data_IF_318755388000
#
_entry.id   IF_318755388000
#
_cell.length_a   1.000
_cell.length_b   1.000
_cell.length_c   1.000
_cell.angle_alpha   90.00
_cell.angle_beta   90.00
_cell.angle_gamma   90.00
#
_symmetry.space_group_name_H-M   'P 1'
#
loop_
_entity.id
_entity.type
_entity.pdbx_description
1 polymer ?
#
# COMPACT_ATOMS: atom_id res chain seq x y z
N UNK A 1 4.28 39.35 -37.13
CA UNK A 1 3.43 40.66 -37.16
C UNK A 1 4.33 41.56 -38.39
N UNK A 2 5.62 41.64 -38.45
CA UNK A 2 6.60 42.22 -39.11
C UNK A 2 6.23 42.10 -40.77
N UNK A 3 5.89 40.98 -40.56
CA UNK A 3 5.56 40.49 -42.43
C UNK A 3 4.45 41.48 -42.89
N UNK A 4 2.85 41.10 -42.09
CA UNK A 4 1.88 42.13 -42.03
C UNK A 4 1.81 43.02 -42.15
N UNK A 5 2.38 44.08 -41.58
CA UNK A 5 2.85 45.65 -41.53
C UNK A 5 3.76 45.92 -42.78
N UNK A 6 4.59 45.12 -43.12
CA UNK A 6 5.17 45.35 -44.64
C UNK A 6 4.19 44.85 -45.64
N UNK A 7 3.25 44.10 -45.68
CA UNK A 7 2.53 43.97 -46.43
C UNK A 7 1.11 45.36 -46.68
N UNK A 8 1.10 45.74 -45.48
CA UNK A 8 0.17 47.27 -45.30
C UNK A 8 1.34 48.07 -45.77
N UNK A 9 2.42 48.69 -46.13
CA UNK A 9 3.41 49.40 -45.99
C UNK A 9 3.65 49.59 -47.44
N UNK A 10 3.40 47.91 -48.29
CA UNK A 10 3.35 48.24 -49.63
C UNK A 10 2.18 48.74 -50.54
N UNK A 11 1.23 47.88 -50.17
CA UNK A 11 -0.28 48.62 -50.35
C UNK A 11 -0.57 50.14 -50.34
N UNK A 12 -0.05 50.67 -49.19
CA UNK A 12 -0.22 52.12 -48.94
C UNK A 12 0.81 52.73 -49.95
N UNK A 13 2.41 52.60 -50.33
CA UNK A 13 3.08 53.00 -51.22
C UNK A 13 2.43 52.25 -53.25
N UNK A 14 2.19 51.43 -52.87
CA UNK A 14 1.63 51.32 -54.38
C UNK A 14 0.32 52.00 -54.58
N UNK A 15 -0.41 52.27 -53.79
CA UNK A 15 -1.99 52.84 -54.19
C UNK A 15 -1.55 54.13 -53.94
N UNK A 16 -0.45 54.68 -53.06
CA UNK A 16 -0.26 56.42 -53.17
C UNK A 16 0.51 56.56 -54.41
N UNK A 17 1.34 55.51 -54.83
CA UNK A 17 2.02 55.58 -56.41
C UNK A 17 1.45 56.23 -57.76
N UNK A 18 0.17 55.43 -57.64
CA UNK A 18 -0.92 55.12 -58.65
C UNK A 18 -1.81 56.35 -58.38
N UNK A 19 -1.85 56.84 -57.79
CA UNK A 19 -2.62 58.50 -57.30
C UNK A 19 -1.85 58.77 -57.74
N UNK A 20 -0.27 59.31 -57.64
CA UNK A 20 0.24 60.15 -58.10
C UNK A 20 0.71 60.17 -59.74
N UNK A 21 0.53 58.90 -60.29
CA UNK A 21 0.52 58.66 -61.24
C UNK A 21 -0.87 59.39 -62.35
N UNK A 22 -1.94 58.41 -61.75
CA UNK A 22 -3.24 59.52 -62.25
C UNK A 22 -3.16 60.84 -62.63
N UNK A 23 -2.45 61.62 -61.62
CA UNK A 23 -2.31 63.12 -61.38
C UNK A 23 -1.46 63.79 -62.26
N UNK A 24 -0.47 62.92 -62.57
CA UNK A 24 0.36 63.23 -63.70
C UNK A 24 -0.61 62.94 -65.09
N UNK A 25 -0.30 61.69 -65.49
CA UNK A 25 -1.49 61.29 -66.16
C UNK A 25 -2.03 62.87 -66.65
N UNK A 26 -3.33 62.83 -65.65
CA UNK A 26 -3.95 64.20 -66.22
C UNK A 26 -3.54 65.55 -66.66
N UNK A 27 -2.40 66.04 -65.83
CA UNK A 27 -1.94 66.88 -66.00
C UNK A 27 -1.40 67.27 -67.55
N UNK A 28 -0.75 65.93 -67.94
CA UNK A 28 0.07 65.49 -69.40
C UNK A 28 -1.04 65.67 -70.59
N UNK A 29 -2.49 64.99 -70.46
CA UNK A 29 -3.78 65.38 -71.04
C UNK A 29 -4.25 67.06 -71.31
N UNK A 30 -4.32 67.62 -70.51
CA UNK A 30 -5.35 68.89 -70.24
C UNK A 30 -3.56 69.65 -71.00
N UNK A 31 -2.16 69.09 -70.69
CA UNK A 31 -1.53 69.97 -71.31
C UNK A 31 -1.54 69.70 -73.51
N UNK A 32 -2.03 68.44 -73.76
CA UNK A 32 -1.96 67.92 -75.09
C UNK A 32 -3.20 68.67 -75.42
N UNK A 33 -4.51 68.84 -74.95
CA UNK A 33 -5.37 69.06 -75.39
C UNK A 33 -5.51 70.58 -75.91
N UNK A 34 -4.61 71.58 -75.23
CA UNK A 34 -4.19 72.97 -75.33
C UNK A 34 -3.53 72.95 -76.71
N UNK A 35 -2.68 71.85 -76.55
CA UNK A 35 -1.67 72.29 -77.78
C UNK A 35 -2.54 71.76 -79.52
N UNK A 36 -3.34 70.69 -79.10
CA UNK A 36 -4.00 70.34 -80.23
C UNK A 36 -5.20 71.21 -80.83
N UNK A 37 -5.91 71.51 -79.89
CA UNK A 37 -6.65 73.12 -79.88
C UNK A 37 -5.65 74.48 -80.61
N UNK A 38 -4.82 74.12 -80.90
CA UNK A 38 -3.88 75.78 -81.38
C UNK A 38 -3.29 75.23 -82.22
N UNK A 39 -2.98 73.86 -82.61
CA UNK A 39 -1.88 73.63 -83.49
C UNK A 39 -2.42 72.58 -84.27
N UNK A 40 -3.53 71.98 -84.76
CA UNK A 40 -4.88 70.88 -85.35
C UNK A 40 -5.64 71.85 -86.14
N UNK A 41 -6.12 71.31 -87.10
CA UNK A 41 -6.97 72.03 -88.42
C UNK A 41 -8.54 71.07 -88.05
N UNK A 42 -8.63 70.48 -86.59
CA UNK A 42 -9.88 70.33 -86.23
C UNK A 42 -10.68 70.81 -86.07
N UNK A 43 -12.06 70.83 -85.78
CA UNK A 43 -13.06 71.64 -84.99
C UNK A 43 -12.64 71.25 -83.39
N UNK A 44 -13.15 72.16 -82.44
CA UNK A 44 -13.28 72.08 -81.54
C UNK A 44 -13.62 70.75 -80.72
N UNK A 45 -14.69 69.97 -81.01
CA UNK A 45 -15.26 68.63 -80.70
C UNK A 45 -14.55 67.63 -80.87
N UNK A 46 -14.08 67.42 -82.37
CA UNK A 46 -12.83 66.59 -82.42
C UNK A 46 -11.99 66.14 -82.17
N UNK A 47 -11.47 67.38 -81.12
CA UNK A 47 -10.28 67.42 -80.45
C UNK A 47 -10.27 66.78 -79.15
N UNK A 48 -11.93 67.12 -78.59
CA UNK A 48 -12.32 66.67 -77.71
C UNK A 48 -12.71 65.54 -77.56
N UNK A 49 -13.51 64.64 -78.70
CA UNK A 49 -13.47 63.71 -78.88
C UNK A 49 -12.45 62.33 -78.67
N UNK A 50 -11.33 63.57 -79.67
CA UNK A 50 -9.93 62.32 -79.69
C UNK A 50 -9.09 62.19 -77.78
N UNK A 51 -9.52 63.11 -77.08
CA UNK A 51 -8.75 63.15 -76.33
C UNK A 51 -9.62 62.56 -75.15
N UNK A 52 -11.16 62.31 -75.29
CA UNK A 52 -11.95 61.56 -74.52
C UNK A 52 -11.77 60.41 -74.71
N UNK A 53 -11.35 59.76 -75.87
CA UNK A 53 -11.02 58.33 -76.22
C UNK A 53 -9.76 57.94 -75.60
N UNK A 54 -8.83 58.72 -75.50
CA UNK A 54 -7.23 58.51 -74.66
C UNK A 54 -7.28 58.53 -73.56
N UNK A 55 -8.51 59.33 -72.81
CA UNK A 55 -8.73 59.45 -71.24
C UNK A 55 -8.84 58.02 -71.04
N UNK A 56 -10.09 57.46 -71.76
CA UNK A 56 -11.12 56.40 -71.69
C UNK A 56 -9.76 55.26 -71.53
N UNK A 57 -9.35 54.95 -72.52
CA UNK A 57 -8.05 54.11 -72.50
C UNK A 57 -7.27 53.94 -71.57
N UNK A 58 -6.58 55.14 -71.12
CA UNK A 58 -5.95 55.19 -69.76
C UNK A 58 -6.40 55.41 -68.58
N UNK A 59 -7.77 55.58 -68.26
CA UNK A 59 -8.55 55.07 -66.94
C UNK A 59 -8.96 53.47 -66.96
N UNK A 60 -9.28 53.00 -68.02
CA UNK A 60 -9.16 51.37 -68.04
C UNK A 60 -7.74 50.54 -67.32
N UNK A 61 -6.79 51.55 -67.70
CA UNK A 61 -5.45 50.64 -67.31
C UNK A 61 -5.52 51.17 -65.96
N UNK A 62 -5.48 52.43 -65.01
CA UNK A 62 -5.46 53.07 -64.43
C UNK A 62 -6.60 52.07 -63.22
N UNK A 63 -7.71 51.62 -63.76
CA UNK A 63 -8.56 50.78 -62.84
C UNK A 63 -8.05 48.99 -63.17
N UNK A 64 -7.88 49.16 -64.07
CA UNK A 64 -7.03 47.69 -63.93
C UNK A 64 -5.94 47.54 -63.04
N UNK A 65 -4.59 48.71 -62.88
CA UNK A 65 -3.36 48.66 -62.14
C UNK A 65 -4.38 48.67 -60.28
N UNK A 66 -5.33 48.98 -60.19
CA UNK A 66 -5.72 49.27 -59.12
C UNK A 66 -6.54 47.83 -58.67
N UNK A 67 -7.25 47.65 -59.68
CA UNK A 67 -7.55 45.86 -58.77
C UNK A 67 -6.26 44.98 -59.24
N UNK A 68 -5.58 45.13 -59.88
CA UNK A 68 -4.26 44.11 -59.69
C UNK A 68 -3.45 44.88 -58.25
N UNK A 69 -3.37 45.84 -58.00
CA UNK A 69 -2.80 46.24 -56.53
C UNK A 69 -3.60 45.28 -55.13
N UNK A 70 -5.10 45.63 -55.83
CA UNK A 70 -5.70 45.34 -54.32
C UNK A 70 -5.43 43.45 -54.65
N UNK A 71 -5.73 42.81 -55.73
CA UNK A 71 -5.49 41.86 -55.86
C UNK A 71 -4.55 40.86 -54.99
N UNK A 72 -3.42 41.47 -55.53
CA UNK A 72 -1.75 41.36 -54.99
C UNK A 72 -2.15 41.36 -53.52
N UNK A 73 -2.80 42.47 -52.82
CA UNK A 73 -2.74 42.33 -51.69
C UNK A 73 -3.58 41.65 -50.13
N UNK A 74 -4.45 40.99 -50.99
CA UNK A 74 -5.67 39.98 -50.89
C UNK A 74 -5.06 38.72 -50.99
N UNK A 75 -4.35 38.26 -51.77
CA UNK A 75 -3.03 37.02 -52.16
C UNK A 75 -2.12 36.98 -51.30
N UNK A 76 -1.59 38.12 -50.94
CA UNK A 76 -0.33 38.20 -49.97
C UNK A 76 -0.62 37.92 -48.76
N UNK A 77 -2.06 38.90 -48.27
CA UNK A 77 -2.27 38.51 -46.89
C UNK A 77 -3.14 37.17 -46.54
N UNK A 78 -3.58 36.48 -47.61
CA UNK A 78 -4.48 34.81 -47.55
C UNK A 78 -3.38 33.79 -47.28
N UNK A 79 -1.99 34.03 -48.39
CA UNK A 79 -0.68 33.17 -48.41
C UNK A 79 -0.24 33.19 -46.83
N UNK A 80 -0.27 34.70 -46.73
CA UNK A 80 0.50 34.72 -44.97
C UNK A 80 -0.28 34.40 -44.14
N UNK A 81 -2.06 34.26 -43.84
CA UNK A 81 -2.58 33.50 -42.77
C UNK A 81 -2.77 32.16 -42.75
N UNK A 82 -2.46 31.67 -43.97
CA UNK A 82 -2.49 30.23 -44.50
C UNK A 82 -0.98 29.68 -43.87
N UNK A 83 -0.16 30.57 -43.76
CA UNK A 83 1.42 29.92 -43.58
C UNK A 83 1.13 30.38 -42.22
N UNK A 84 0.51 31.20 -41.74
CA UNK A 84 0.65 31.08 -39.65
C UNK A 84 -0.21 29.91 -39.32
N UNK A 85 -1.37 29.66 -39.48
CA UNK A 85 -2.22 28.56 -39.64
C UNK A 85 -1.69 27.28 -39.69
N UNK A 86 -0.86 26.83 -40.58
CA UNK A 86 -0.50 25.73 -40.74
C UNK A 86 1.17 26.16 -40.14
N UNK A 87 1.38 26.72 -39.77
CA UNK A 87 2.74 26.92 -38.15
C UNK A 87 1.85 26.11 -37.07
N UNK A 88 0.88 26.90 -36.73
CA UNK A 88 0.44 26.84 -35.51
C UNK A 88 -0.64 25.70 -35.66
N UNK A 89 -0.90 24.83 -36.08
CA UNK A 89 -1.29 23.24 -36.07
C UNK A 89 -0.01 22.34 -36.10
N UNK A 90 1.36 22.58 -36.99
CA UNK A 90 2.16 21.94 -36.51
C UNK A 90 3.10 22.06 -35.49
N UNK A 91 2.79 23.41 -34.62
CA UNK A 91 3.05 23.37 -33.34
C UNK A 91 2.19 23.02 -32.82
N UNK A 92 0.50 22.72 -32.81
CA UNK A 92 -0.14 22.17 -31.56
C UNK A 92 0.46 20.19 -31.99
N UNK A 93 0.72 20.15 -32.79
CA UNK A 93 0.89 18.47 -32.68
C UNK A 93 2.72 18.34 -32.11
N UNK A 94 3.52 19.11 -32.35
CA UNK A 94 4.20 19.37 -31.54
C UNK A 94 4.32 19.14 -30.19
N UNK A 95 3.50 19.59 -29.67
CA UNK A 95 3.09 20.01 -28.55
C UNK A 95 2.55 18.93 -27.62
N UNK A 96 1.56 18.20 -28.74
CA UNK A 96 0.42 16.77 -28.03
C UNK A 96 1.87 15.88 -28.14
N UNK A 97 2.60 15.73 -29.25
CA UNK A 97 3.62 14.53 -29.27
C UNK A 97 4.31 14.88 -27.83
N UNK A 98 4.49 15.70 -28.22
CA UNK A 98 5.85 16.21 -26.66
C UNK A 98 5.28 15.59 -25.08
N UNK A 99 3.73 16.45 -25.05
CA UNK A 99 2.82 16.17 -23.58
C UNK A 99 2.49 14.22 -23.81
N UNK A 100 2.39 13.51 -24.99
CA UNK A 100 2.70 12.40 -24.92
C UNK A 100 3.68 11.68 -24.01
N UNK A 101 4.93 11.67 -24.71
CA UNK A 101 6.27 11.23 -24.46
C UNK A 101 6.31 11.62 -22.97
N UNK A 102 5.92 12.51 -22.57
CA UNK A 102 6.49 12.85 -21.26
C UNK A 102 5.47 12.23 -19.92
N UNK A 103 3.97 11.92 -20.61
CA UNK A 103 2.97 11.71 -19.50
C UNK A 103 4.03 10.05 -19.62
N UNK A 104 4.52 8.96 -20.91
CA UNK A 104 4.92 8.11 -21.07
C UNK A 104 5.58 7.75 -20.19
N UNK A 105 6.76 8.84 -19.96
CA UNK A 105 8.52 8.58 -19.20
C UNK A 105 7.53 8.64 -17.73
N UNK A 106 6.54 9.81 -17.28
CA UNK A 106 6.66 9.66 -15.67
C UNK A 106 5.88 8.21 -15.54
N UNK A 107 5.12 7.64 -16.35
CA UNK A 107 4.43 6.66 -16.31
C UNK A 107 5.53 5.41 -15.79
N UNK A 108 6.41 4.97 -16.91
CA UNK A 108 7.30 4.35 -16.26
C UNK A 108 8.35 4.50 -15.34
N UNK A 109 8.55 5.98 -14.98
CA UNK A 109 9.37 6.48 -13.88
C UNK A 109 8.21 5.60 -12.59
N UNK A 110 7.21 5.91 -12.55
CA UNK A 110 6.50 5.51 -11.49
C UNK A 110 6.02 3.86 -11.39
N UNK A 111 6.21 3.16 -12.58
CA UNK A 111 6.18 2.19 -12.73
C UNK A 111 7.55 0.92 -11.81
N UNK A 112 8.68 1.79 -12.30
CA UNK A 112 9.89 1.46 -11.92
C UNK A 112 10.20 1.87 -10.24
N UNK A 113 9.60 2.77 -9.76
CA UNK A 113 9.44 3.13 -8.98
C UNK A 113 8.54 2.38 -7.54
N UNK A 114 7.60 1.63 -8.19
CA UNK A 114 6.48 0.95 -7.48
C UNK A 114 7.24 -0.76 -7.40
N UNK A 115 7.68 -1.05 -8.24
CA UNK A 115 8.37 -2.31 -8.59
C UNK A 115 10.03 -2.34 -7.90
N UNK A 116 10.46 -1.27 -7.56
CA UNK A 116 11.31 -1.06 -6.52
C UNK A 116 11.42 -2.29 -5.32
N UNK A 117 12.30 -2.73 -4.88
CA UNK A 117 12.70 -3.30 -3.71
C UNK A 117 12.17 -3.23 -2.08
N UNK A 118 12.55 -1.58 -2.48
CA UNK A 118 11.88 -0.56 -1.16
C UNK A 118 10.81 -0.87 -0.68
N UNK A 119 10.09 -0.78 -1.91
CA UNK A 119 8.45 -0.76 -2.10
C UNK A 119 7.55 -2.17 -2.30
N UNK A 120 8.23 -3.05 -2.67
CA UNK A 120 7.89 -4.32 -2.63
C UNK A 120 8.04 -4.82 -1.28
N UNK A 121 9.26 -5.13 -1.48
CA UNK A 121 9.85 -5.61 0.13
C UNK A 121 10.18 -4.87 1.00
N UNK A 122 9.40 -4.16 1.54
CA UNK A 122 10.32 -2.84 2.46
C UNK A 122 11.25 -3.38 3.32
N UNK A 123 12.44 -3.31 3.56
CA UNK A 123 13.42 -3.64 4.43
C UNK A 123 13.16 -3.50 5.96
N UNK A 124 12.20 -2.51 6.49
CA UNK A 124 11.91 -2.87 7.60
C UNK A 124 10.64 -3.83 7.97
N UNK A 125 9.68 -3.91 6.86
CA UNK A 125 8.99 -5.23 7.64
C UNK A 125 9.61 -6.24 7.46
N UNK A 126 10.46 -6.97 6.72
CA UNK A 126 11.72 -7.88 6.64
C UNK A 126 11.96 -7.76 8.19
N UNK A 127 12.60 -6.55 8.67
CA UNK A 127 13.64 -6.76 9.86
C UNK A 127 12.37 -7.08 11.08
N UNK A 128 11.01 -6.73 11.04
CA UNK A 128 10.18 -6.52 11.73
C UNK A 128 9.53 -8.08 12.00
N UNK A 129 9.57 -9.00 10.87
CA UNK A 129 9.12 -10.49 10.41
C UNK A 129 10.62 -11.20 10.94
N UNK A 130 11.58 -10.78 11.06
CA UNK A 130 12.71 -11.69 11.39
C UNK A 130 12.90 -11.98 13.24
N UNK A 131 12.96 -10.46 13.53
CA UNK A 131 12.13 -10.37 15.25
C UNK A 131 11.39 -10.74 15.86
N UNK A 132 10.31 -10.98 14.66
CA UNK A 132 8.96 -11.63 14.89
C UNK A 132 9.03 -13.26 15.69
N UNK A 133 9.86 -13.75 14.29
CA UNK A 133 10.27 -15.56 14.35
C UNK A 133 11.11 -15.60 15.34
N UNK A 134 12.35 -15.00 15.63
CA UNK A 134 12.77 -15.09 16.74
C UNK A 134 12.59 -14.96 17.98
N UNK A 135 11.30 -13.96 18.57
CA UNK A 135 11.21 -14.02 19.65
C UNK A 135 9.69 -14.97 19.81
N UNK A 136 9.01 -15.12 18.73
CA UNK A 136 8.07 -16.12 18.63
C UNK A 136 8.58 -17.88 19.28
N UNK A 137 9.99 -17.77 18.39
CA UNK A 137 10.77 -19.21 19.06
C UNK A 137 11.25 -19.05 20.24
N UNK A 138 11.34 -18.33 20.68
CA UNK A 138 11.91 -18.31 22.16
C UNK A 138 10.42 -17.97 23.20
N UNK A 139 10.07 -17.96 23.39
CA UNK A 139 8.62 -17.58 23.72
C UNK A 139 7.90 -18.88 23.67
N UNK A 140 7.89 -19.59 22.59
CA UNK A 140 7.16 -21.19 22.22
C UNK A 140 8.39 -22.34 22.97
N UNK A 141 9.77 -22.08 22.96
CA UNK A 141 10.77 -23.08 23.98
C UNK A 141 10.20 -22.41 25.18
N UNK A 142 9.79 -21.59 25.61
CA UNK A 142 9.49 -21.32 27.32
C UNK A 142 8.42 -21.55 27.57
N UNK A 143 7.49 -21.84 26.61
CA UNK A 143 5.90 -22.59 26.73
C UNK A 143 6.18 -23.78 26.89
N UNK A 144 6.96 -24.21 26.05
CA UNK A 144 7.60 -26.39 26.20
C UNK A 144 8.26 -26.75 27.42
N UNK A 145 8.75 -25.80 27.59
CA UNK A 145 9.87 -25.73 28.94
C UNK A 145 8.38 -25.72 30.37
N UNK A 146 7.61 -24.69 30.60
CA UNK A 146 6.42 -24.99 31.50
C UNK A 146 5.68 -26.08 31.20
N UNK A 147 5.22 -26.66 29.96
CA UNK A 147 4.68 -27.81 30.12
C UNK A 147 5.05 -29.24 30.52
N UNK A 148 6.64 -29.55 30.45
CA UNK A 148 7.67 -30.04 30.96
C UNK A 148 7.47 -29.89 32.45
N UNK A 149 7.22 -29.01 33.35
CA UNK A 149 7.10 -28.60 34.38
C UNK A 149 6.10 -29.55 35.22
N UNK A 150 5.12 -29.84 34.47
CA UNK A 150 3.93 -30.62 34.90
C UNK A 150 4.00 -32.52 34.96
N UNK A 151 5.68 -32.68 34.80
CA UNK A 151 6.12 -34.05 35.29
C UNK A 151 6.55 -33.87 37.05
N UNK A 152 7.17 -32.66 37.32
CA UNK A 152 6.92 -32.67 38.69
C UNK A 152 6.32 -32.41 39.86
N UNK A 153 4.99 -32.16 38.86
CA UNK A 153 3.64 -32.28 40.01
C UNK A 153 2.98 -34.03 40.03
N UNK A 154 3.47 -34.61 39.90
CA UNK A 154 3.30 -35.87 39.39
C UNK A 154 3.11 -36.70 41.07
N UNK A 155 2.93 -37.50 41.70
CA UNK A 155 2.69 -38.07 42.96
C UNK A 155 4.62 -38.24 43.35
N UNK A 156 4.27 -38.52 44.50
CA UNK A 156 3.90 -37.93 45.54
C UNK A 156 2.76 -36.62 46.04
N UNK A 157 3.53 -35.34 45.17
CA UNK A 157 3.61 -34.02 45.64
C UNK A 157 2.31 -33.74 44.85
N UNK A 158 1.64 -34.62 44.43
CA UNK A 158 0.32 -34.28 43.33
C UNK A 158 -1.04 -33.65 44.24
N UNK A 159 -1.28 -32.58 44.01
CA UNK A 159 -2.65 -31.78 44.70
C UNK A 159 -3.29 -30.81 43.65
N UNK A 160 -4.75 -30.45 43.67
CA UNK A 160 -5.27 -30.00 42.87
C UNK A 160 -4.94 -28.41 43.19
N UNK A 161 -4.31 -27.90 44.49
CA UNK A 161 -3.95 -26.43 44.23
C UNK A 161 -2.74 -26.07 43.35
N UNK A 162 -2.07 -27.34 43.59
CA UNK A 162 -0.76 -26.86 42.55
C UNK A 162 -0.87 -27.08 40.97
N UNK A 163 -1.79 -27.78 40.56
CA UNK A 163 -2.38 -28.38 39.26
C UNK A 163 -3.16 -26.79 38.57
N UNK A 164 -3.84 -26.43 39.54
CA UNK A 164 -4.83 -25.08 39.49
C UNK A 164 -3.55 -23.89 39.02
N UNK A 165 -2.61 -23.44 39.93
CA UNK A 165 -1.68 -22.69 40.00
C UNK A 165 -0.74 -23.08 38.67
N UNK A 166 -0.25 -24.06 37.73
CA UNK A 166 0.23 -24.69 37.10
C UNK A 166 -0.45 -24.01 35.64
N UNK A 167 -1.46 -24.27 35.65
CA UNK A 167 -2.80 -24.22 34.73
C UNK A 167 -2.68 -22.46 34.50
N UNK A 168 -3.06 -21.65 35.59
CA UNK A 168 -3.01 -20.33 35.58
C UNK A 168 -1.76 -19.70 34.51
N UNK A 169 -0.60 -20.23 35.01
CA UNK A 169 0.76 -20.01 34.81
C UNK A 169 0.72 -19.74 32.86
N UNK A 170 0.34 -21.29 32.24
CA UNK A 170 0.79 -21.77 31.24
C UNK A 170 -0.43 -20.78 30.46
N UNK A 171 -1.82 -20.90 30.76
CA UNK A 171 -2.70 -19.47 30.35
C UNK A 171 -2.35 -18.15 29.89
N UNK A 172 -1.24 -17.92 31.34
CA UNK A 172 -0.81 -16.60 30.99
C UNK A 172 0.06 -16.50 30.26
N UNK A 173 1.48 -17.26 30.14
CA UNK A 173 1.96 -17.77 28.63
C UNK A 173 0.89 -17.38 27.69
N UNK A 174 0.00 -18.27 27.54
CA UNK A 174 -0.74 -18.41 26.08
C UNK A 174 -1.07 -16.87 25.82
N UNK A 175 -1.29 -16.50 26.45
CA UNK A 175 -2.31 -15.15 26.51
C UNK A 175 -1.15 -13.80 26.52
N UNK A 176 0.18 -14.06 26.83
CA UNK A 176 1.28 -13.10 26.61
C UNK A 176 1.52 -13.58 25.05
N UNK A 177 1.62 -15.11 24.48
CA UNK A 177 2.09 -15.04 23.03
C UNK A 177 1.26 -14.99 22.35
N UNK A 178 -0.26 -14.88 22.49
CA UNK A 178 -1.16 -13.91 21.57
C UNK A 178 -1.27 -12.54 21.37
N UNK A 179 -1.29 -11.84 22.92
CA UNK A 179 -1.04 -10.24 22.72
C UNK A 179 0.27 -9.82 21.98
N UNK A 180 1.57 -10.90 21.74
CA UNK A 180 2.50 -10.50 20.74
C UNK A 180 2.05 -10.82 19.76
N UNK A 181 1.92 -11.93 19.66
CA UNK A 181 1.46 -12.26 17.73
C UNK A 181 0.95 -10.49 17.21
N UNK A 182 -0.82 -10.65 17.91
CA UNK A 182 -1.28 -9.28 17.86
C UNK A 182 -0.89 -7.93 17.56
N UNK A 183 0.55 -7.86 18.63
CA UNK A 183 1.33 -6.44 18.55
C UNK A 183 2.01 -6.56 17.49
N UNK A 184 2.91 -8.07 16.75
CA UNK A 184 3.51 -8.07 15.41
C UNK A 184 2.71 -7.43 13.83
N UNK A 185 1.55 -7.82 14.29
CA UNK A 185 0.70 -8.00 13.11
C UNK A 185 0.46 -6.26 12.94
N UNK A 186 0.24 -5.63 14.41
CA UNK A 186 -0.06 -4.44 14.06
C UNK A 186 1.13 -3.42 13.96
N UNK A 187 2.42 -3.85 13.81
CA UNK A 187 3.75 -3.34 13.50
C UNK A 187 4.50 -3.09 12.04
N UNK A 188 3.43 -4.84 11.48
CA UNK A 188 3.99 -4.94 10.41
C UNK A 188 3.40 -4.04 9.62
N UNK A 189 1.60 -3.93 9.75
CA UNK A 189 0.77 -3.19 9.56
C UNK A 189 1.42 -1.54 9.45
N UNK A 190 1.66 -0.96 10.44
CA UNK A 190 2.28 0.00 10.51
C UNK A 190 3.62 0.55 9.66
N UNK A 191 4.72 -0.36 9.52
CA UNK A 191 5.64 -0.04 8.47
C UNK A 191 5.23 -0.47 7.16
N UNK A 192 4.35 -0.82 6.36
CA UNK A 192 3.41 -0.93 5.13
C UNK A 192 2.53 0.63 5.40
N UNK A 193 2.21 1.24 6.00
CA UNK A 193 1.30 2.13 6.22
C UNK A 193 2.84 3.46 5.79
N UNK A 194 3.48 3.19 6.44
CA UNK A 194 4.75 4.12 6.10
C UNK A 194 5.11 4.00 4.38
N UNK A 195 4.77 2.69 4.21
CA UNK A 195 4.93 2.39 2.70
C UNK A 195 4.47 3.23 1.65
N UNK A 196 2.69 2.96 1.94
CA UNK A 196 1.68 3.68 1.39
C UNK A 196 1.93 5.09 1.11
N UNK A 197 2.04 5.68 2.66
CA UNK A 197 2.65 7.08 2.64
C UNK A 197 3.35 7.94 1.29
N UNK A 198 4.78 7.01 1.42
CA UNK A 198 5.63 7.26 0.63
C UNK A 198 5.10 7.05 -1.30
N UNK A 199 4.39 6.12 -1.36
CA UNK A 199 4.07 6.04 -2.80
C UNK A 199 2.45 7.02 -2.91
N UNK A 200 1.94 7.44 -2.28
CA UNK A 200 0.89 8.59 -2.38
C UNK A 200 1.33 10.03 -2.70
N UNK A 201 2.80 10.27 -1.84
CA UNK A 201 3.58 10.84 -1.76
C UNK A 201 4.58 11.46 -3.11
N UNK A 202 4.19 10.31 -3.74
CA UNK A 202 5.20 9.80 -4.95
C UNK A 202 4.11 10.42 -5.91
N UNK A 203 3.11 9.79 -6.00
CA UNK A 203 1.81 10.39 -6.76
C UNK A 203 1.76 11.77 -6.73
N UNK A 204 1.56 13.12 -5.79
CA UNK A 204 1.20 14.13 -5.87
C UNK A 204 2.74 14.75 -5.93
N UNK A 205 4.13 14.27 -5.73
CA UNK A 205 5.27 14.60 -6.77
C UNK A 205 4.92 14.71 -8.55
N UNK A 206 4.59 13.26 -8.70
CA UNK A 206 4.21 13.45 -10.12
C UNK A 206 2.94 14.27 -10.53
N UNK A 207 1.99 14.78 -9.95
CA UNK A 207 1.19 15.37 -10.23
C UNK A 207 1.79 16.98 -10.42
N UNK A 208 2.15 17.44 -9.17
CA UNK A 208 2.86 18.08 -9.43
C UNK A 208 3.95 18.75 -10.51
N UNK A 209 4.45 17.82 -11.00
CA UNK A 209 5.45 18.02 -12.44
C UNK A 209 4.80 17.83 -13.42
N UNK A 210 3.56 17.64 -13.50
CA UNK A 210 2.93 17.76 -14.83
C UNK A 210 2.19 19.63 -15.19
N UNK A 211 1.98 20.17 -13.59
CA UNK A 211 1.35 21.31 -13.43
C UNK A 211 2.73 22.00 -13.70
N UNK A 212 3.98 22.16 -13.35
CA UNK A 212 5.39 22.70 -13.33
C UNK A 212 5.55 22.88 -14.74
N UNK A 213 5.20 21.77 -15.79
CA UNK A 213 5.47 22.01 -17.17
C UNK A 213 4.91 22.96 -18.33
N UNK A 214 3.77 23.64 -16.88
CA UNK A 214 2.84 24.76 -17.56
C UNK A 214 1.75 24.13 -18.81
N UNK A 215 2.44 23.10 -19.63
CA UNK A 215 1.68 22.44 -20.78
C UNK A 215 0.25 21.45 -20.19
N UNK A 216 0.09 21.20 -19.16
CA UNK A 216 -0.66 20.25 -18.50
C UNK A 216 -1.38 21.31 -18.04
N UNK A 217 -3.05 20.86 -18.37
CA UNK A 217 -4.17 21.49 -17.15
C UNK A 217 -3.98 20.50 -16.07
N UNK A 218 -5.22 21.29 -15.27
CA UNK A 218 -5.49 20.55 -13.80
C UNK A 218 -6.41 18.89 -14.23
N UNK A 219 -7.22 18.98 -15.15
CA UNK A 219 -7.82 18.12 -15.78
C UNK A 219 -7.23 16.73 -16.40
N UNK A 220 -5.96 17.45 -17.20
CA UNK A 220 -5.14 16.42 -17.85
C UNK A 220 -4.16 15.78 -16.63
N UNK A 221 -3.54 16.33 -15.85
CA UNK A 221 -3.20 15.96 -14.71
C UNK A 221 -3.96 15.01 -13.71
N UNK A 222 -4.95 15.28 -13.41
CA UNK A 222 -5.76 14.25 -12.53
C UNK A 222 -6.06 13.21 -13.50
N UNK A 223 -6.26 13.38 -14.71
CA UNK A 223 -6.92 12.21 -15.82
C UNK A 223 -5.88 10.98 -15.33
N UNK A 224 -4.55 11.47 -15.56
CA UNK A 224 -3.26 10.34 -15.27
C UNK A 224 -3.46 9.80 -13.98
N UNK A 225 -3.69 10.60 -13.05
CA UNK A 225 -3.30 10.42 -11.71
C UNK A 225 -4.21 9.58 -11.28
N UNK A 226 -5.73 9.72 -11.30
CA UNK A 226 -6.36 9.56 -10.74
C UNK A 226 -7.16 7.42 -11.25
N UNK A 227 -6.91 7.20 -12.20
CA UNK A 227 -7.03 6.02 -12.62
C UNK A 227 -5.90 5.00 -12.86
N UNK A 228 -4.41 5.77 -13.12
CA UNK A 228 -3.26 4.56 -13.25
C UNK A 228 -2.56 4.40 -12.24
N UNK A 229 -1.95 5.44 -11.82
CA UNK A 229 -1.07 5.18 -10.36
C UNK A 229 -1.66 4.95 -9.04
N UNK A 230 -3.40 5.68 -8.93
CA UNK A 230 -3.82 4.95 -7.41
C UNK A 230 -4.42 3.05 -7.82
N UNK A 231 -4.73 3.21 -9.11
CA UNK A 231 -4.65 1.67 -9.40
C UNK A 231 -3.57 1.16 -8.94
N UNK A 232 -2.38 1.00 -9.41
CA UNK A 232 -1.12 0.37 -9.37
C UNK A 232 -0.61 0.43 -7.82
N UNK A 233 -0.85 1.59 -6.90
CA UNK A 233 -1.34 1.77 -5.38
C UNK A 233 -1.76 0.22 -4.80
N UNK A 234 -3.10 0.54 -5.22
CA UNK A 234 -3.89 -0.18 -4.87
C UNK A 234 -3.96 -1.29 -5.17
N UNK A 235 -3.87 -1.89 -6.30
CA UNK A 235 -2.96 -3.50 -6.48
C UNK A 235 -2.37 -4.03 -5.46
N UNK A 236 -1.18 -3.46 -5.20
CA UNK A 236 -0.27 -3.81 -4.19
C UNK A 236 -0.83 -3.24 -2.88
N UNK A 237 -1.35 -2.71 -2.95
CA UNK A 237 -2.09 -2.52 -1.20
C UNK A 237 -2.95 -3.66 -1.06
N UNK A 238 -3.71 -4.03 -1.94
CA UNK A 238 -5.03 -5.12 -1.33
C UNK A 238 -3.95 -6.23 -1.45
N UNK A 239 -3.33 -6.93 -2.30
CA UNK A 239 -2.77 -7.83 -2.03
C UNK A 239 -1.69 -7.76 -0.70
N UNK A 240 -1.11 -7.01 -0.47
CA UNK A 240 -0.48 -7.12 1.15
C UNK A 240 -1.74 -7.34 2.05
N UNK A 241 -2.95 -6.51 2.63
CA UNK A 241 -3.85 -6.51 3.16
C UNK A 241 -4.15 -7.81 3.14
N UNK A 242 -4.43 -8.50 1.69
CA UNK A 242 -4.77 -10.22 2.06
C UNK A 242 -3.83 -11.14 2.75
N UNK A 243 -2.75 -10.65 2.21
CA UNK A 243 -1.35 -11.52 3.10
C UNK A 243 -1.20 -11.57 4.74
N UNK A 244 -1.88 -9.79 5.29
CA UNK A 244 -1.24 -9.46 6.42
C UNK A 244 -2.92 -10.26 7.26
N UNK A 245 -4.27 -10.14 6.69
CA UNK A 245 -5.08 -10.80 7.00
C UNK A 245 -5.28 -12.12 6.97
N UNK A 246 -4.74 -13.23 5.96
CA UNK A 246 -4.10 -14.13 6.42
C UNK A 246 -3.28 -14.93 7.76
N UNK A 247 -2.86 -13.68 7.95
CA UNK A 247 -1.55 -13.94 9.51
C UNK A 247 -2.19 -13.35 10.59
N UNK A 248 -3.08 -12.41 10.64
CA UNK A 248 -3.82 -12.45 11.49
C UNK A 248 -4.76 -13.31 11.85
N UNK A 249 -5.78 -14.17 10.87
CA UNK A 249 -6.66 -14.90 11.02
C UNK A 249 -5.73 -16.34 11.76
N UNK A 250 -4.63 -16.47 10.63
CA UNK A 250 -3.36 -17.83 11.21
C UNK A 250 -3.62 -17.55 12.70
N UNK A 251 -3.23 -15.99 13.29
CA UNK A 251 -2.62 -16.50 14.93
C UNK A 251 -4.20 -16.59 15.93
N UNK A 252 -5.14 -15.85 15.20
CA UNK A 252 -6.26 -16.20 16.32
C UNK A 252 -6.75 -17.79 15.97
N UNK A 253 -6.84 -18.81 15.05
CA UNK A 253 -6.91 -20.16 14.98
C UNK A 253 -6.27 -20.72 16.15
N UNK A 254 -4.90 -20.11 15.60
CA UNK A 254 -3.62 -20.72 16.47
C UNK A 254 -3.55 -20.66 18.23
N UNK A 255 -4.45 -19.19 18.53
CA UNK A 255 -4.99 -19.04 20.00
C UNK A 255 -5.99 -20.10 20.19
N UNK A 256 -6.71 -19.94 19.50
CA UNK A 256 -8.23 -21.10 19.94
C UNK A 256 -7.71 -22.10 19.93
N UNK A 257 -6.89 -22.84 18.95
CA UNK A 257 -6.17 -24.22 19.33
C UNK A 257 -5.49 -24.30 20.34
N UNK A 258 -4.85 -23.50 21.07
CA UNK A 258 -3.99 -23.64 21.96
C UNK A 258 -4.71 -23.77 23.67
N UNK A 259 -5.61 -22.10 23.26
CA UNK A 259 -6.98 -22.79 24.69
C UNK A 259 -7.60 -23.69 24.68
N UNK A 260 -7.97 -24.22 23.67
CA UNK A 260 -8.88 -25.68 23.66
C UNK A 260 -7.47 -26.63 24.10
N UNK A 261 -6.52 -27.09 23.93
CA UNK A 261 -5.88 -27.94 24.12
C UNK A 261 -4.99 -27.75 25.42
N UNK A 262 -4.82 -26.35 26.35
CA UNK A 262 -4.90 -25.90 27.51
C UNK A 262 -5.72 -26.78 28.31
N UNK A 263 -6.88 -26.32 28.16
CA UNK A 263 -8.04 -27.05 28.80
C UNK A 263 -8.34 -28.28 29.12
N UNK A 264 -8.33 -28.80 27.87
CA UNK A 264 -8.37 -30.49 27.43
C UNK A 264 -6.97 -30.95 28.91
N UNK A 265 -5.93 -30.32 28.56
CA UNK A 265 -4.70 -30.75 29.43
C UNK A 265 -5.00 -31.04 30.86
N UNK A 266 -5.77 -29.68 31.07
CA UNK A 266 -6.53 -29.69 32.29
C UNK A 266 -7.68 -30.31 32.54
N UNK A 267 -8.46 -30.74 31.83
CA UNK A 267 -9.38 -31.77 32.19
C UNK A 267 -9.00 -33.19 32.83
N UNK A 268 -7.77 -33.45 31.70
CA UNK A 268 -7.44 -34.57 32.14
C UNK A 268 -6.34 -35.03 33.28
N UNK A 269 -6.01 -33.92 33.93
CA UNK A 269 -5.27 -33.78 35.05
C UNK A 269 -5.53 -34.01 35.97
N UNK A 270 -6.88 -32.81 36.43
CA UNK A 270 -7.64 -33.11 37.27
C UNK A 270 -8.30 -33.92 37.47
N UNK A 271 -8.98 -34.88 36.63
CA UNK A 271 -9.10 -36.27 37.33
C UNK A 271 -8.12 -37.16 37.25
N UNK A 272 -6.76 -36.91 37.11
CA UNK A 272 -5.96 -37.92 37.82
C UNK A 272 -5.27 -37.48 39.28
N UNK A 273 -5.74 -36.32 39.34
CA UNK A 273 -5.62 -35.67 40.38
C UNK A 273 -6.17 -36.15 41.76
N UNK A 274 -7.82 -36.38 41.13
CA UNK A 274 -8.54 -36.38 41.76
C UNK A 274 -9.08 -38.33 42.23
N UNK A 275 -8.45 -39.09 41.30
CA UNK A 275 -8.34 -40.26 41.80
C UNK A 275 -7.11 -40.43 42.37
N UNK A 276 -5.84 -40.24 42.42
CA UNK A 276 -4.47 -40.07 43.18
C UNK A 276 -5.39 -39.46 45.14
N UNK A 277 -6.11 -37.93 45.01
CA UNK A 277 -6.49 -37.23 46.29
C UNK A 277 -7.48 -38.34 47.06
N UNK A 278 -7.76 -39.24 46.28
CA UNK A 278 -9.01 -40.09 46.88
C UNK A 278 -8.24 -41.52 47.17
N UNK A 279 -7.25 -41.80 46.62
CA UNK A 279 -6.58 -43.14 46.65
C UNK A 279 -5.87 -43.02 48.25
N UNK A 280 -5.44 -41.90 48.34
CA UNK A 280 -4.19 -41.05 49.37
C UNK A 280 -5.18 -41.23 50.61
N UNK A 281 -6.44 -40.73 50.39
CA UNK A 281 -7.47 -40.78 51.36
C UNK A 281 -7.44 -42.36 52.16
N UNK A 282 -8.02 -43.11 50.93
CA UNK A 282 -7.96 -44.19 51.54
C UNK A 282 -6.81 -45.15 52.34
N UNK A 283 -5.59 -44.71 51.74
CA UNK A 283 -4.61 -45.34 52.10
C UNK A 283 -3.97 -45.08 53.55
N UNK A 284 -4.64 -43.67 54.33
CA UNK A 284 -4.20 -43.38 55.23
C UNK A 284 -5.68 -43.71 56.12
N UNK A 285 -7.15 -43.36 55.90
CA UNK A 285 -7.45 -44.48 56.90
C UNK A 285 -7.37 -46.13 57.09
N UNK A 286 -6.40 -46.77 56.54
CA UNK A 286 -6.41 -47.86 56.45
C UNK A 286 -4.71 -47.90 57.12
N UNK A 287 -3.86 -47.37 56.81
CA UNK A 287 -2.79 -46.97 57.71
C UNK A 287 -3.30 -46.74 59.33
N UNK A 288 -4.43 -45.91 59.74
CA UNK A 288 -4.65 -45.32 61.10
C UNK A 288 -5.77 -46.34 61.61
N UNK A 289 -6.45 -47.63 60.88
CA UNK A 289 -6.77 -48.50 61.07
C UNK A 289 -5.58 -49.79 61.90
N UNK A 290 -4.63 -49.78 60.96
CA UNK A 290 -3.46 -50.46 61.23
C UNK A 290 -2.94 -50.58 62.48
N UNK A 291 -2.98 -48.46 62.98
CA UNK A 291 -2.12 -48.20 63.29
C UNK A 291 -2.21 -49.14 64.71
N UNK A 292 -4.20 -48.22 64.62
CA UNK A 292 -4.89 -48.98 66.03
C UNK A 292 -4.81 -50.17 66.07
N UNK A 293 -4.75 -51.15 65.33
CA UNK A 293 -4.77 -52.81 65.50
C UNK A 293 -3.54 -52.86 65.97
N UNK A 294 -2.60 -52.40 65.59
CA UNK A 294 -1.15 -52.60 66.18
C UNK A 294 -1.16 -52.58 67.47
N UNK A 295 -1.64 -51.04 68.50
CA UNK A 295 -1.32 -50.46 69.08
C UNK A 295 -2.29 -51.78 70.73
N UNK A 296 -3.58 -51.71 69.52
CA UNK A 296 -4.51 -52.53 70.40
C UNK A 296 -3.61 -54.34 71.22
N UNK A 297 -2.76 -54.76 69.84
CA UNK A 297 -1.53 -55.84 69.92
C UNK A 297 -0.74 -55.71 71.37
N UNK A 298 0.01 -54.50 70.67
CA UNK A 298 1.30 -54.10 72.11
C UNK A 298 -0.05 -54.13 73.07
N UNK A 299 -0.82 -53.96 73.55
CA UNK A 299 -1.83 -53.32 75.09
C UNK A 299 -1.85 -54.69 75.39
N UNK A 300 -2.44 -55.34 74.19
CA UNK A 300 -2.72 -56.74 74.95
C UNK A 300 -1.61 -57.26 75.55
N UNK A 301 0.02 -57.55 74.69
CA UNK A 301 1.24 -58.10 75.27
C UNK A 301 1.35 -57.06 76.61
N UNK A 302 1.23 -56.17 76.63
CA UNK A 302 1.74 -55.69 77.74
C UNK A 302 0.55 -55.78 79.20
N UNK A 303 -0.68 -56.33 78.56
CA UNK A 303 -1.55 -56.82 80.04
C UNK A 303 -1.00 -58.35 79.78
N UNK A 304 -1.07 -59.13 79.33
CA UNK A 304 -0.12 -60.58 79.29
C UNK A 304 1.29 -60.59 80.23
N UNK A 305 2.10 -59.86 79.36
CA UNK A 305 3.30 -59.53 80.39
C UNK A 305 2.78 -59.51 81.79
N UNK A 306 2.04 -58.03 81.83
CA UNK A 306 2.01 -58.00 83.49
C UNK A 306 1.05 -58.93 84.83
N UNK A 307 0.08 -60.02 83.45
CA UNK A 307 -0.56 -60.83 84.16
C UNK A 307 0.23 -62.20 84.62
N UNK A 308 1.66 -62.48 83.52
CA UNK A 308 2.48 -63.10 83.61
C UNK A 308 3.53 -63.33 85.30
N UNK A 309 3.67 -61.47 85.35
CA UNK A 309 4.48 -60.78 86.81
C UNK A 309 3.97 -61.23 88.02
N UNK A 310 2.44 -61.34 87.81
CA UNK A 310 1.61 -61.51 88.95
C UNK A 310 0.94 -62.32 89.24
N UNK A 311 1.41 -63.84 88.33
CA UNK A 311 1.16 -64.96 89.06
C UNK A 311 2.18 -65.63 90.33
N UNK A 312 1.42 -66.09 91.32
CA UNK A 312 2.56 -66.26 92.04
C UNK A 312 3.91 -67.34 91.80
N UNK A 313 5.21 -67.22 92.15
CA UNK A 313 5.92 -67.93 91.92
C UNK A 313 5.93 -69.07 92.96
N UNK A 314 5.32 -70.09 91.86
CA UNK A 314 5.46 -71.58 93.15
C UNK A 314 6.65 -72.00 91.48
N UNK A 315 7.74 -72.93 92.64
CA UNK A 315 9.08 -73.70 92.33
C UNK A 315 8.67 -74.38 90.97
N UNK A 316 9.56 -75.42 90.37
CA UNK A 316 9.71 -75.70 89.13
C UNK A 316 9.50 -76.90 89.34
N UNK A 317 9.48 -77.72 87.93
CA UNK A 317 10.06 -78.59 87.11
C UNK A 317 9.20 -79.69 87.29
N UNK A 318 8.84 -80.46 86.34
CA UNK A 318 7.89 -82.06 85.86
C UNK A 318 7.72 -82.13 84.58
N UNK A 319 8.69 -82.80 83.92
CA UNK A 319 8.11 -83.79 83.01
C UNK A 319 8.07 -82.97 81.53
N UNK A 320 9.01 -83.13 80.33
CA UNK A 320 8.84 -83.87 78.82
C UNK A 320 7.58 -83.75 77.90
N UNK A 321 7.13 -83.29 77.05
CA UNK A 321 8.04 -83.95 75.96
C UNK A 321 8.23 -83.33 74.88
N UNK A 322 9.23 -83.52 73.71
CA UNK A 322 8.91 -82.82 72.39
C UNK A 322 7.86 -82.75 71.38
N UNK A 323 7.86 -81.49 70.87
CA UNK A 323 8.04 -81.77 69.36
C UNK A 323 7.71 -80.27 68.88
N UNK A 324 9.02 -79.81 68.12
CA UNK A 324 9.01 -78.62 66.87
C UNK A 324 9.07 -79.87 65.33
N UNK A 325 9.29 -78.92 64.25
CA UNK A 325 8.09 -78.14 63.94
C UNK A 325 7.37 -77.61 62.68
N UNK A 326 6.37 -77.17 62.44
CA UNK A 326 6.43 -76.87 60.98
C UNK A 326 5.49 -75.60 60.57
N UNK A 327 6.87 -74.88 59.74
CA UNK A 327 6.37 -73.21 59.22
C UNK A 327 5.23 -73.40 58.53
N UNK A 328 4.25 -72.37 58.63
CA UNK A 328 3.22 -71.98 57.48
C UNK A 328 3.24 -70.26 57.47
N UNK A 329 3.71 -69.65 56.58
CA UNK A 329 3.47 -68.65 55.89
C UNK A 329 2.25 -68.53 54.89
N UNK A 330 1.46 -67.47 55.41
CA UNK A 330 0.51 -66.93 54.77
C UNK A 330 0.74 -66.00 53.71
N UNK A 331 1.10 -65.71 52.45
CA UNK A 331 1.46 -64.60 51.54
C UNK A 331 -0.02 -63.92 51.67
#
# INVERSE_FOLDING_TARGET
MQLKQGIKELDETLTSTEFSRADKLRSVLKKYVEIIEKTSYLMQPDVYTLINKEAMVINQALLGNRRAIAQLFVNLMEATLQQELEAHHRWQGLVDTWKALKKQALVQSFSEFMASERIRAPPDVKKEIESMLKNQKALQQKRLEHLCTICDLLPPNYSKAQLTEWHSSLNSLNKHLDAYHMGCVMQIRLQYEKTWQECLARVQECKKQLLDWKAFTEEEAESLVSPYFFQMVGVLQSKVEEELELLDKSFEDLAKQTECQSSDLLNYFQEAVRLWEAHQSTLSEQELELEKRMEQQRQKHILEEQVWLLAPRGAPAGNEERATPRLSMPR
#
